data_IF_078281146881
#
_entry.id   IF_078281146881
#
_cell.length_a   1.000
_cell.length_b   1.000
_cell.length_c   1.000
_cell.angle_alpha   90.00
_cell.angle_beta   90.00
_cell.angle_gamma   90.00
#
_symmetry.space_group_name_H-M   'P 1'
#
loop_
_entity.id
_entity.type
_entity.pdbx_description
1 polymer ?
#
# COMPACT_ATOMS: atom_id res chain seq x y z
N UNK A 1 0.70 4.84 10.69
CA UNK A 1 -0.59 4.48 10.63
C UNK A 1 -1.54 4.65 9.40
N UNK A 2 -1.99 3.89 8.84
CA UNK A 2 -3.27 4.20 7.62
C UNK A 2 -4.75 4.28 8.11
N UNK A 3 -5.05 4.42 9.15
CA UNK A 3 -6.12 4.45 10.12
C UNK A 3 -7.17 5.28 9.42
N UNK A 4 -6.59 6.63 9.05
CA UNK A 4 -7.51 7.78 8.78
C UNK A 4 -7.93 7.44 7.74
N UNK A 5 -7.87 6.13 6.42
CA UNK A 5 -8.14 6.30 5.70
C UNK A 5 -9.26 4.93 5.52
N UNK A 6 -9.82 4.84 6.70
CA UNK A 6 -10.96 3.96 7.07
C UNK A 6 -10.21 2.29 6.22
N UNK A 7 -9.17 2.01 6.64
CA UNK A 7 -8.51 0.54 6.29
C UNK A 7 -8.43 -0.67 7.39
N UNK A 8 -8.97 -0.05 8.42
CA UNK A 8 -9.49 -0.59 9.62
C UNK A 8 -9.43 -1.90 9.71
N UNK A 9 -10.49 -2.45 8.95
CA UNK A 9 -10.84 -3.60 8.56
C UNK A 9 -9.80 -4.45 7.26
N UNK A 10 -8.45 -4.25 7.56
CA UNK A 10 -7.73 -4.62 6.32
C UNK A 10 -6.67 -5.09 7.27
N UNK A 11 -6.57 -6.35 7.01
CA UNK A 11 -4.89 -6.89 7.27
C UNK A 11 -3.85 -6.53 6.66
N UNK A 12 -3.16 -5.72 6.97
CA UNK A 12 -1.69 -5.32 7.07
C UNK A 12 -0.42 -6.08 6.91
N UNK A 13 0.21 -6.23 6.09
CA UNK A 13 1.43 -7.43 5.94
C UNK A 13 2.35 -6.69 5.56
N UNK A 14 3.17 -5.59 6.68
CA UNK A 14 4.71 -4.86 6.14
C UNK A 14 5.94 -6.09 5.90
N UNK A 15 6.37 -6.05 4.42
CA UNK A 15 7.17 -6.57 3.92
C UNK A 15 8.68 -7.07 4.94
N UNK A 16 9.06 -6.10 5.42
CA UNK A 16 10.26 -6.50 5.81
C UNK A 16 10.41 -6.70 7.25
N UNK A 17 9.08 -6.56 7.88
CA UNK A 17 8.60 -7.25 8.96
C UNK A 17 8.52 -8.83 9.17
N UNK A 18 7.61 -9.58 7.63
CA UNK A 18 7.78 -10.90 7.81
C UNK A 18 8.55 -11.43 7.05
N UNK A 19 10.11 -10.50 6.91
CA UNK A 19 11.37 -11.15 6.35
C UNK A 19 11.47 -11.05 4.87
N UNK A 20 10.86 -10.22 4.33
CA UNK A 20 10.92 -10.30 2.49
C UNK A 20 9.94 -10.95 1.85
N UNK A 21 9.69 -10.01 0.14
CA UNK A 21 8.64 -10.46 -0.52
C UNK A 21 8.59 -12.20 -0.25
N UNK A 22 9.21 -12.91 -0.23
CA UNK A 22 8.76 -14.40 -0.20
C UNK A 22 8.00 -14.59 1.15
N UNK A 23 8.26 -14.17 2.23
CA UNK A 23 7.66 -14.68 3.85
C UNK A 23 5.83 -13.96 3.46
N UNK A 24 6.20 -12.61 3.17
CA UNK A 24 4.80 -11.97 3.10
C UNK A 24 4.02 -12.19 1.97
N UNK A 25 4.28 -12.80 1.23
CA UNK A 25 3.86 -13.97 0.02
C UNK A 25 2.80 -15.02 0.86
N UNK A 26 3.99 -15.96 1.18
CA UNK A 26 3.29 -16.83 2.01
C UNK A 26 2.76 -16.45 3.06
N UNK A 27 2.27 -15.84 3.75
CA UNK A 27 1.73 -14.86 4.83
C UNK A 27 0.20 -14.50 4.28
N UNK A 28 0.39 -13.72 2.94
CA UNK A 28 -0.90 -13.69 2.49
C UNK A 28 -1.66 -14.75 1.94
N UNK A 29 -0.89 -15.99 1.74
CA UNK A 29 -1.20 -17.51 0.98
C UNK A 29 -2.39 -18.22 2.34
N UNK A 30 -1.93 -17.97 3.62
CA UNK A 30 -2.41 -18.60 4.39
C UNK A 30 -3.67 -17.42 4.80
N UNK A 31 -3.73 -16.61 4.69
CA UNK A 31 -5.18 -15.74 4.78
C UNK A 31 -6.14 -16.43 3.47
N UNK A 32 -5.81 -17.23 2.62
CA UNK A 32 -6.68 -16.84 1.49
C UNK A 32 -7.26 -16.32 1.04
N UNK A 33 -7.27 -14.69 1.17
CA UNK A 33 -7.60 -13.70 0.48
C UNK A 33 -6.41 -12.93 -0.55
N UNK A 34 -7.26 -12.57 -1.54
CA UNK A 34 -6.39 -11.91 -2.22
C UNK A 34 -5.29 -10.32 -1.95
N UNK A 35 -4.33 -10.14 -1.95
CA UNK A 35 -3.45 -8.78 -1.80
C UNK A 35 -4.25 -7.53 -2.54
N UNK A 36 -3.51 -6.82 -1.62
CA UNK A 36 -3.58 -5.54 -2.77
C UNK A 36 -1.74 -4.95 -2.53
N UNK A 37 -1.04 -4.98 -3.72
CA UNK A 37 0.24 -4.90 -3.27
C UNK A 37 0.21 -2.85 -3.22
N UNK A 38 1.35 -2.61 -1.88
CA UNK A 38 1.80 -0.82 -1.64
C UNK A 38 2.81 -0.74 -1.64
N UNK A 39 3.92 -0.17 -2.16
CA UNK A 39 5.38 -0.04 -2.23
C UNK A 39 5.50 2.01 -2.46
N UNK A 40 6.43 1.98 -1.87
CA UNK A 40 7.03 3.71 -1.69
C UNK A 40 6.96 3.96 -4.10
N UNK A 41 6.89 5.06 -4.00
CA UNK A 41 6.95 5.74 -5.52
C UNK A 41 8.30 5.70 -5.78
N UNK A 42 9.14 4.83 -5.89
CA UNK A 42 11.01 4.98 -6.44
C UNK A 42 10.96 3.21 -6.41
N UNK A 43 12.30 3.36 -6.91
CA UNK A 43 12.55 2.52 -7.71
C UNK A 43 12.95 1.38 -6.69
N UNK A 44 13.01 1.38 -5.51
CA UNK A 44 13.16 0.66 -4.64
C UNK A 44 11.65 -0.29 -4.55
N UNK A 45 10.59 0.50 -4.25
CA UNK A 45 9.31 -0.15 -4.19
C UNK A 45 8.88 -0.75 -5.62
N UNK A 46 9.57 -0.22 -6.89
CA UNK A 46 8.77 -0.73 -7.96
C UNK A 46 9.82 -2.64 -8.03
N UNK A 47 10.83 -2.68 -7.23
CA UNK A 47 11.64 -4.02 -7.14
C UNK A 47 11.47 -4.79 -6.09
N UNK A 48 10.46 -4.29 -5.55
CA UNK A 48 9.84 -4.82 -4.39
C UNK A 48 8.37 -5.48 -4.83
N UNK A 49 7.57 -4.65 -5.36
CA UNK A 49 6.16 -4.81 -6.70
C UNK A 49 6.60 -6.19 -7.04
N UNK A 50 7.26 -6.06 -8.02
CA UNK A 50 8.06 -6.82 -9.38
C UNK A 50 8.33 -8.29 -8.34
N UNK A 51 8.98 -8.03 -7.29
CA UNK A 51 9.48 -9.75 -6.37
C UNK A 51 7.77 -9.98 -6.01
N UNK A 52 7.29 -9.30 -5.41
CA UNK A 52 5.92 -9.91 -4.81
C UNK A 52 5.17 -10.28 -5.71
N UNK A 53 5.03 -9.93 -6.99
CA UNK A 53 4.22 -10.48 -8.15
C UNK A 53 4.38 -11.60 -8.18
N UNK A 54 5.76 -12.05 -8.47
CA UNK A 54 6.58 -13.40 -8.91
C UNK A 54 6.48 -14.44 -8.01
N UNK A 55 6.01 -14.08 -6.51
CA UNK A 55 5.56 -15.23 -5.32
C UNK A 55 4.33 -15.31 -5.13
N UNK A 56 3.65 -13.88 -5.31
CA UNK A 56 2.37 -14.41 -5.08
C UNK A 56 1.65 -15.22 -6.58
N UNK A 57 2.17 -14.81 -7.51
CA UNK A 57 1.67 -15.21 -8.76
C UNK A 57 2.01 -16.96 -8.66
N UNK A 58 3.20 -17.94 -7.99
CA UNK A 58 3.97 -18.94 -7.87
C UNK A 58 2.89 -19.44 -6.43
N UNK A 59 2.25 -18.79 -5.62
CA UNK A 59 1.92 -19.56 -4.73
C UNK A 59 0.15 -18.88 -5.52
N UNK A 60 -0.42 -18.82 -6.62
CA UNK A 60 -1.82 -18.40 -7.07
C UNK A 60 -3.06 -17.44 -6.08
N UNK A 61 -1.84 -16.38 -5.57
CA UNK A 61 -2.73 -15.91 -5.02
C UNK A 61 -2.85 -14.70 -5.60
N UNK A 62 -4.43 -14.26 -5.90
CA UNK A 62 -4.50 -13.10 -6.49
C UNK A 62 -4.16 -11.96 -6.00
N UNK A 63 -3.57 -10.69 -6.58
CA UNK A 63 -3.30 -9.38 -6.34
C UNK A 63 -3.81 -8.23 -7.22
N UNK A 64 -4.05 -7.09 -6.70
CA UNK A 64 -3.90 -5.53 -7.37
C UNK A 64 -3.00 -4.63 -6.83
N UNK A 65 -2.62 -4.32 -7.96
CA UNK A 65 -1.63 -3.08 -8.28
C UNK A 65 -1.89 -1.68 -8.82
N UNK A 66 -3.34 -2.11 -9.12
CA UNK A 66 -4.24 -0.80 -9.74
C UNK A 66 -4.32 0.33 -8.66
N UNK A 67 -4.87 -0.01 -7.79
CA UNK A 67 -4.91 1.01 -6.57
C UNK A 67 -3.75 2.10 -5.97
N UNK A 68 -2.43 0.92 -6.10
CA UNK A 68 -1.00 1.72 -6.05
C UNK A 68 -0.88 2.70 -7.25
N UNK A 69 -1.12 2.81 -8.50
CA UNK A 69 -0.90 3.64 -9.30
C UNK A 69 -2.06 4.20 -9.44
N UNK A 70 -3.09 4.48 -8.91
CA UNK A 70 -4.33 5.45 -9.10
C UNK A 70 -3.68 6.19 -7.59
N UNK A 71 -3.61 6.03 -6.86
CA UNK A 71 -2.98 6.68 -4.92
C UNK A 71 -1.57 7.60 -5.71
N UNK A 72 -0.52 7.02 -6.22
CA UNK A 72 0.46 7.00 -7.04
C UNK A 72 0.23 8.88 -7.60
N UNK A 73 -1.45 8.69 -8.95
CA UNK A 73 -1.24 9.76 -9.73
C UNK A 73 -1.90 11.01 -9.35
N UNK A 74 -2.36 10.32 -8.12
CA UNK A 74 -2.79 11.55 -7.56
C UNK A 74 -1.99 12.19 -6.68
N UNK A 75 -1.33 11.49 -5.61
CA UNK A 75 -0.45 11.69 -4.56
C UNK A 75 0.84 12.50 -4.45
N UNK A 76 1.40 11.68 -5.68
CA UNK A 76 2.60 11.97 -6.63
C UNK A 76 3.54 13.49 -6.37
N UNK A 77 2.97 14.24 -6.44
CA UNK A 77 3.52 16.11 -6.22
C UNK A 77 3.61 16.34 -4.60
N UNK A 78 2.52 15.58 -3.86
CA UNK A 78 2.71 15.77 -2.66
C UNK A 78 2.80 14.90 -1.68
N UNK A 79 2.99 13.90 -1.90
CA UNK A 79 4.36 12.53 -1.39
C UNK A 79 4.72 11.64 -2.00
N UNK A 80 5.90 11.11 -1.27
CA UNK A 80 6.74 10.44 -2.28
C UNK A 80 6.96 8.75 -1.73
N UNK A 81 5.93 8.62 -0.63
CA UNK A 81 5.89 7.31 0.20
C UNK A 81 4.47 6.94 0.59
N UNK A 82 4.03 5.66 1.02
CA UNK A 82 2.99 5.16 1.01
C UNK A 82 2.72 5.78 2.61
N UNK A 83 3.36 5.66 3.64
CA UNK A 83 3.14 6.20 4.88
C UNK A 83 2.75 7.35 5.10
N UNK A 84 2.98 8.22 3.94
CA UNK A 84 2.96 9.92 4.50
C UNK A 84 1.31 10.07 4.19
N UNK A 85 0.61 8.67 3.18
CA UNK A 85 -0.89 9.24 2.88
C UNK A 85 -1.80 9.71 4.13
N UNK A 86 -1.39 9.34 5.25
CA UNK A 86 -2.22 9.90 6.19
C UNK A 86 -2.02 11.33 6.74
N UNK A 87 -0.83 11.47 6.68
CA UNK A 87 -0.83 12.61 6.78
C UNK A 87 -1.55 13.52 5.60
N UNK A 88 -0.89 13.21 4.49
CA UNK A 88 -1.75 13.98 3.53
C UNK A 88 -3.10 14.27 3.59
N UNK A 89 -4.15 12.98 3.86
CA UNK A 89 -5.51 13.21 4.20
C UNK A 89 -5.76 14.51 5.39
N UNK A 90 -5.07 14.11 6.47
CA UNK A 90 -5.34 15.18 7.37
C UNK A 90 -5.17 16.80 7.18
N UNK A 91 -3.99 16.88 6.23
CA UNK A 91 -3.78 18.33 6.23
C UNK A 91 -4.79 18.83 5.14
N UNK A 92 -5.05 17.79 3.69
CA UNK A 92 -6.35 18.15 3.35
C UNK A 92 -7.71 17.91 3.94
N UNK A 93 -8.04 17.35 4.71
CA UNK A 93 -9.14 17.27 5.33
C UNK A 93 -9.00 19.10 6.63
N UNK A 94 -8.44 19.23 7.05
CA UNK A 94 -7.86 20.69 7.65
C UNK A 94 -7.93 21.50 6.69
N UNK A 95 -8.08 21.82 5.65
CA UNK A 95 -7.67 22.58 4.44
C UNK A 95 -9.40 22.99 4.19
N UNK A 96 -10.05 22.05 3.93
CA UNK A 96 -11.46 21.70 3.12
C UNK A 96 -12.07 22.25 4.14
N UNK A 97 -11.86 22.08 5.75
CA UNK A 97 -12.66 22.27 7.28
C UNK A 97 -12.28 23.63 7.43
N UNK A 98 -11.13 24.01 7.12
CA UNK A 98 -11.00 25.73 7.09
C UNK A 98 -11.59 26.68 6.23
N UNK A 99 -12.04 26.13 5.08
CA UNK A 99 -12.39 26.95 3.41
C UNK A 99 -14.41 26.96 3.80
N UNK A 100 -15.24 26.12 4.65
CA UNK A 100 -16.14 25.98 5.33
C UNK A 100 -16.76 26.99 6.24
N UNK A 101 -15.70 27.58 7.28
CA UNK A 101 -15.97 29.04 7.98
C UNK A 101 -16.10 29.82 7.21
#
# INVERSE_FOLDING_TARGET
SLDNLGLQDLRTIEVQREGGPLRAAESVAQTGKQAIILTDWDDRGNRIESDLKIQLDALCVPYNTDIKRRLRDICIKDIKDVESLDSLYERLRTIVLRQKI
#
